data_IF_840415582956
#
_entry.id   IF_840415582956
#
_cell.length_a   1.000
_cell.length_b   1.000
_cell.length_c   1.000
_cell.angle_alpha   90.00
_cell.angle_beta   90.00
_cell.angle_gamma   90.00
#
_symmetry.space_group_name_H-M   'P 1'
#
loop_
_entity.id
_entity.type
_entity.pdbx_description
1 polymer ?
#
# COMPACT_ATOMS: atom_id res chain seq x y z
N UNK A 1 5.90 -16.57 -0.73
CA UNK A 1 4.79 -17.39 -0.26
C UNK A 1 3.73 -18.00 -1.00
N UNK A 2 3.37 -18.81 -1.51
CA UNK A 2 2.32 -19.63 -2.41
C UNK A 2 1.01 -19.95 -1.47
N UNK A 3 -0.21 -19.81 -1.99
CA UNK A 3 -1.69 -20.20 -1.76
C UNK A 3 -2.35 -19.48 -1.22
N UNK A 4 -3.78 -20.12 -1.21
CA UNK A 4 -5.21 -19.66 -0.31
C UNK A 4 -5.23 -20.49 0.31
N UNK A 5 -5.86 -20.32 2.07
CA UNK A 5 -5.58 -18.84 2.37
C UNK A 5 -4.31 -18.36 2.57
N UNK A 6 -4.08 -17.25 3.21
CA UNK A 6 -2.99 -16.29 3.23
C UNK A 6 -2.41 -17.26 4.62
N UNK A 7 -1.34 -17.73 4.74
CA UNK A 7 -0.61 -17.79 6.42
C UNK A 7 -0.98 -16.69 7.06
N UNK A 8 -1.50 -16.96 8.85
CA UNK A 8 -1.40 -16.23 9.53
C UNK A 8 -0.67 -14.51 9.94
N UNK A 9 -1.24 -13.64 10.30
CA UNK A 9 -0.45 -12.65 10.15
C UNK A 9 0.81 -12.29 10.65
N UNK A 10 0.49 -12.86 11.93
CA UNK A 10 1.86 -13.42 12.55
C UNK A 10 3.10 -14.11 11.99
N UNK A 11 2.54 -15.32 11.67
CA UNK A 11 3.76 -16.32 10.69
C UNK A 11 4.27 -15.21 9.65
N UNK A 12 3.40 -14.68 8.95
CA UNK A 12 3.85 -13.78 7.98
C UNK A 12 4.46 -13.13 8.53
N UNK A 13 4.72 -11.75 9.11
CA UNK A 13 5.14 -10.82 10.09
C UNK A 13 6.59 -11.50 10.69
N UNK A 14 6.48 -12.63 11.21
CA UNK A 14 7.92 -13.26 12.02
C UNK A 14 9.18 -13.18 10.31
N UNK A 15 8.42 -13.53 9.30
CA UNK A 15 9.44 -13.86 8.16
C UNK A 15 9.27 -12.71 7.64
N UNK A 16 8.69 -11.83 7.05
CA UNK A 16 8.97 -10.73 6.61
C UNK A 16 9.82 -9.71 7.47
N UNK A 17 9.87 -9.76 8.61
CA UNK A 17 11.00 -9.09 9.93
C UNK A 17 12.25 -9.22 9.37
N UNK A 18 12.32 -10.72 8.89
CA UNK A 18 13.88 -11.00 8.94
C UNK A 18 14.50 -10.46 7.22
N UNK A 19 14.34 -9.45 6.42
CA UNK A 19 14.40 -8.66 5.61
C UNK A 19 15.07 -7.55 6.11
N UNK A 20 15.44 -6.72 4.87
CA UNK A 20 16.52 -5.66 5.15
C UNK A 20 14.85 -4.32 4.28
N UNK A 21 14.70 -4.56 3.69
CA UNK A 21 13.99 -3.60 2.51
C UNK A 21 13.07 -4.33 1.89
N UNK A 22 11.89 -3.45 1.25
CA UNK A 22 10.51 -3.75 0.60
C UNK A 22 10.76 -3.75 -0.94
N UNK A 23 10.05 -4.42 -1.52
CA UNK A 23 9.74 -3.91 -2.94
C UNK A 23 8.27 -4.44 -3.73
N UNK A 24 7.37 -3.43 -4.76
CA UNK A 24 6.37 -3.98 -5.02
C UNK A 24 7.31 -3.85 -6.35
N UNK A 25 6.32 -5.12 -7.38
CA UNK A 25 6.46 -5.53 -8.88
C UNK A 25 5.15 -5.77 -9.58
N UNK A 26 4.84 -5.64 -10.55
CA UNK A 26 3.67 -5.72 -11.18
C UNK A 26 2.08 -4.59 -10.51
N UNK A 27 2.45 -3.30 -9.81
CA UNK A 27 1.98 -2.86 -9.60
C UNK A 27 0.71 -1.77 -10.01
N UNK A 28 -0.71 -1.80 -10.01
CA UNK A 28 -1.67 -0.88 -10.60
C UNK A 28 -2.02 0.43 -10.04
N UNK A 29 -2.12 1.62 -10.64
CA UNK A 29 -2.85 2.31 -9.40
C UNK A 29 -4.21 2.16 -8.90
N UNK A 30 -4.76 2.91 -8.00
CA UNK A 30 -5.52 2.99 -7.04
C UNK A 30 -6.82 3.40 -8.22
N UNK A 31 -7.89 3.14 -7.02
CA UNK A 31 -9.22 3.32 -7.48
C UNK A 31 -9.44 4.73 -7.49
N UNK A 32 -10.25 4.86 -9.01
CA UNK A 32 -10.52 6.43 -9.42
C UNK A 32 -9.47 7.02 -10.35
N UNK A 33 -8.36 6.66 -10.49
CA UNK A 33 -7.41 7.10 -11.49
C UNK A 33 -7.54 6.59 -12.92
N UNK A 34 -7.92 7.60 -13.85
CA UNK A 34 -8.44 7.10 -15.32
C UNK A 34 -7.25 6.59 -16.02
N UNK A 35 -6.49 6.89 -15.98
CA UNK A 35 -5.30 6.21 -16.71
C UNK A 35 -4.66 5.08 -16.48
N UNK A 36 -5.27 4.52 -15.03
CA UNK A 36 -4.39 3.18 -14.69
C UNK A 36 -5.10 2.22 -15.34
N UNK A 37 -3.86 1.23 -15.60
CA UNK A 37 -4.45 -0.36 -16.27
C UNK A 37 -5.04 -0.79 -15.24
N UNK A 38 -6.50 -1.20 -15.11
CA UNK A 38 -6.92 -1.89 -13.92
C UNK A 38 -6.80 -1.26 -12.99
N UNK A 39 -7.10 -0.06 -13.02
CA UNK A 39 -6.96 0.80 -11.41
C UNK A 39 -8.06 0.59 -10.72
N UNK A 40 -7.87 -0.30 -9.18
CA UNK A 40 -8.78 -0.35 -8.05
C UNK A 40 -7.81 -0.46 -6.98
N UNK A 41 -8.21 -0.54 -5.65
CA UNK A 41 -8.30 -0.76 -4.52
C UNK A 41 -8.72 -1.76 -3.64
N UNK A 42 -7.94 -2.98 -3.51
CA UNK A 42 -8.37 -4.39 -2.96
C UNK A 42 -9.34 -4.89 -3.69
N UNK A 43 -10.54 -4.49 -3.41
CA UNK A 43 -11.83 -4.84 -4.18
C UNK A 43 -12.05 -4.28 -4.74
N UNK A 44 -12.43 -3.81 -6.14
CA UNK A 44 -13.49 -3.12 -7.23
C UNK A 44 -15.01 -3.58 -7.37
N UNK A 45 -14.97 -4.28 -6.62
CA UNK A 45 -17.03 -4.86 -6.24
C UNK A 45 -17.49 -4.21 -5.14
N UNK A 46 -16.56 -3.50 -4.06
CA UNK A 46 -17.23 -3.28 -2.65
C UNK A 46 -16.38 -2.03 -1.88
N UNK A 47 -15.12 -1.54 -2.84
CA UNK A 47 -14.46 -0.32 -1.91
C UNK A 47 -14.28 0.42 -3.16
N UNK A 48 -14.81 2.34 -3.28
CA UNK A 48 -14.35 2.89 -3.90
C UNK A 48 -13.23 3.37 -3.87
N UNK A 49 -12.52 3.93 -2.44
CA UNK A 49 -11.62 4.43 -2.27
C UNK A 49 -11.06 3.81 -0.40
N UNK A 50 -10.07 3.97 -0.43
CA UNK A 50 -9.12 3.87 1.27
C UNK A 50 -8.98 5.57 1.66
N UNK A 51 -8.93 5.96 2.67
CA UNK A 51 -8.64 7.16 3.16
C UNK A 51 -7.54 7.22 4.21
N UNK A 52 -6.24 7.50 4.33
CA UNK A 52 -5.57 8.17 5.43
C UNK A 52 -5.94 8.96 5.97
N UNK A 53 -6.31 9.60 6.95
CA UNK A 53 -6.40 11.18 7.30
C UNK A 53 -6.74 12.23 6.28
N UNK A 54 -8.05 11.49 5.91
CA UNK A 54 -8.63 12.49 4.61
C UNK A 54 -8.02 11.87 3.22
N UNK A 55 -6.80 11.84 2.87
CA UNK A 55 -6.29 11.96 1.91
C UNK A 55 -6.43 10.41 1.21
N UNK A 56 -7.10 10.33 0.11
CA UNK A 56 -6.82 9.09 -0.71
C UNK A 56 -5.74 8.35 -1.08
N UNK A 57 -5.70 6.98 -0.18
CA UNK A 57 -4.93 6.03 -0.86
C UNK A 57 -5.13 4.90 -1.03
N UNK A 58 -4.42 4.23 -2.25
CA UNK A 58 -4.06 2.95 -2.66
C UNK A 58 -3.52 1.61 -2.28
N UNK A 59 -3.15 0.35 -3.18
CA UNK A 59 -2.42 -0.27 -2.21
C UNK A 59 -0.84 -0.15 -2.02
N UNK A 60 -0.66 0.53 -3.03
CA UNK A 60 0.75 0.97 -2.77
C UNK A 60 1.01 1.64 -1.62
N UNK A 61 0.37 2.92 -1.07
CA UNK A 61 0.55 3.36 0.28
C UNK A 61 0.38 2.28 1.37
N UNK A 62 -1.07 1.83 1.26
CA UNK A 62 -1.43 -0.03 2.56
C UNK A 62 0.05 -0.77 2.52
N UNK A 63 0.76 -1.16 1.31
CA UNK A 63 1.89 -2.11 1.74
C UNK A 63 3.19 -1.31 2.05
N UNK A 64 3.57 0.40 1.76
CA UNK A 64 4.39 1.08 2.19
C UNK A 64 4.37 0.79 3.68
N UNK A 65 2.99 1.13 3.95
CA UNK A 65 2.54 0.86 5.92
C UNK A 65 2.96 0.57 6.48
N UNK A 66 2.58 -0.91 5.91
CA UNK A 66 3.15 -2.42 6.13
C UNK A 66 4.15 -2.59 6.60
N UNK A 67 4.73 -2.14 5.79
CA UNK A 67 6.12 -2.77 5.76
C UNK A 67 7.14 -1.52 6.68
N UNK A 68 6.48 -0.49 6.76
CA UNK A 68 7.14 1.18 7.87
C UNK A 68 6.65 0.40 9.10
N UNK A 69 6.00 -0.03 9.18
CA UNK A 69 5.00 -0.59 10.48
C UNK A 69 6.28 -1.54 11.28
N UNK A 70 6.55 -2.49 10.06
CA UNK A 70 7.69 -3.71 10.58
C UNK A 70 9.65 -3.51 10.44
N UNK A 71 9.48 -2.04 10.04
CA UNK A 71 10.84 -1.39 9.74
C UNK A 71 11.61 -1.16 8.65
N UNK A 72 10.98 -1.99 7.47
CA UNK A 72 11.12 -1.95 6.10
C UNK A 72 11.13 -0.75 5.46
N UNK A 73 11.87 0.12 5.45
CA UNK A 73 11.47 0.60 4.09
C UNK A 73 11.48 0.65 2.33
N UNK A 74 10.75 1.00 2.04
CA UNK A 74 10.04 0.44 0.27
C UNK A 74 11.16 1.39 -0.29
N UNK A 75 11.79 0.60 -1.30
CA UNK A 75 13.38 0.87 -2.07
C UNK A 75 12.83 0.79 -3.66
N UNK A 76 11.91 0.08 -3.83
CA UNK A 76 11.59 -0.35 -5.48
C UNK A 76 10.04 -0.33 -5.71
N UNK A 77 9.26 0.27 -6.37
CA UNK A 77 8.21 0.00 -6.95
C UNK A 77 7.88 0.10 -8.27
N UNK A 78 7.82 -1.07 -8.90
CA UNK A 78 7.62 -1.67 -10.85
C UNK A 78 5.79 -1.38 -10.80
N UNK A 79 5.12 -0.92 -12.20
CA UNK A 79 4.03 -0.78 -12.08
C UNK A 79 3.53 0.05 -13.98
N UNK A 80 2.58 0.31 -13.72
CA UNK A 80 2.32 1.09 -14.83
C UNK A 80 2.73 3.06 -14.40
N UNK A 81 2.74 3.29 -15.64
CA UNK A 81 3.37 4.80 -15.26
C UNK A 81 2.29 5.72 -13.96
N UNK A 82 0.83 5.59 -14.24
CA UNK A 82 0.19 5.69 -13.49
C UNK A 82 0.06 5.19 -11.80
N UNK A 83 0.72 3.93 -11.36
CA UNK A 83 1.32 3.50 -9.86
C UNK A 83 2.41 4.27 -9.59
N UNK A 84 3.25 4.51 -10.47
CA UNK A 84 4.39 5.60 -9.97
C UNK A 84 4.19 6.82 -9.86
N UNK A 85 3.15 7.77 -10.63
CA UNK A 85 2.62 8.79 -9.76
C UNK A 85 2.11 8.47 -8.73
N UNK A 86 1.23 7.41 -8.44
CA UNK A 86 0.25 7.16 -7.16
C UNK A 86 1.94 7.88 -6.17
N UNK A 87 2.88 6.66 -6.39
CA UNK A 87 3.92 6.14 -5.46
C UNK A 87 4.55 7.87 -4.97
N UNK A 88 4.65 8.31 -5.72
CA UNK A 88 6.18 10.12 -5.76
C UNK A 88 4.54 10.51 -4.62
N UNK A 89 3.28 10.78 -4.95
CA UNK A 89 2.46 11.43 -4.11
C UNK A 89 2.23 10.50 -2.64
N UNK A 90 2.26 9.06 -3.04
CA UNK A 90 2.26 8.83 -1.38
C UNK A 90 3.33 8.86 -0.32
N UNK A 91 4.34 8.62 -0.80
CA UNK A 91 5.81 9.56 -0.32
C UNK A 91 6.15 10.72 0.84
N UNK A 92 4.95 11.72 0.27
CA UNK A 92 4.69 12.91 0.37
C UNK A 92 4.17 12.29 1.89
N UNK A 93 3.12 11.22 2.01
CA UNK A 93 2.22 10.93 2.94
C UNK A 93 3.12 10.26 3.83
N UNK A 94 3.86 9.71 3.89
CA UNK A 94 4.86 8.26 3.99
C UNK A 94 6.18 9.23 4.76
N UNK A 95 6.71 10.01 4.33
CA UNK A 95 6.79 10.82 5.08
C UNK A 95 6.64 11.44 6.38
N UNK A 96 5.42 11.81 6.34
CA UNK A 96 4.76 11.94 7.79
C UNK A 96 4.53 11.09 8.47
N UNK A 97 5.49 9.98 8.25
CA UNK A 97 5.02 8.46 9.02
C UNK A 97 6.19 7.73 9.33
N UNK A 98 7.15 8.25 8.60
CA UNK A 98 9.02 7.86 8.96
C UNK A 98 9.60 8.72 9.97
N UNK A 99 8.82 9.74 10.80
CA UNK A 99 9.19 9.83 12.23
C UNK A 99 8.71 9.39 13.29
N UNK A 100 8.55 7.73 12.91
CA UNK A 100 8.09 6.52 13.91
C UNK A 100 6.82 7.08 14.64
N UNK A 101 5.87 7.52 13.88
CA UNK A 101 4.34 6.99 14.59
C UNK A 101 3.15 6.93 13.57
N UNK A 102 2.99 5.25 13.16
CA UNK A 102 2.28 4.67 12.95
C UNK A 102 0.78 4.92 13.63
N UNK A 103 -0.02 6.18 13.68
CA UNK A 103 -1.35 6.91 14.52
C UNK A 103 -1.76 7.23 13.47
N UNK A 104 -2.46 6.51 12.22
CA UNK A 104 -3.82 7.58 10.98
C UNK A 104 -4.80 6.76 11.10
N UNK A 105 -6.07 7.66 11.64
CA UNK A 105 -7.06 6.92 11.33
C UNK A 105 -7.37 6.66 9.55
N UNK A 106 -7.54 5.21 9.55
CA UNK A 106 -7.37 4.61 7.77
C UNK A 106 -9.13 4.45 8.17
N UNK A 107 -9.63 4.65 7.20
CA UNK A 107 -10.99 4.75 6.65
C UNK A 107 -11.44 4.68 5.15
N UNK A 108 -12.05 3.63 4.64
CA UNK A 108 -13.13 2.74 3.71
C UNK A 108 -13.87 3.43 3.29
N UNK A 109 -14.33 3.79 2.39
CA UNK A 109 -15.66 4.16 1.88
C UNK A 109 -16.25 3.25 0.87
N UNK A 110 -17.69 2.70 1.19
CA UNK A 110 -18.24 2.01 0.29
C UNK A 110 -19.13 2.65 -0.43
N UNK A 111 -19.74 2.64 -1.95
CA UNK A 111 -20.43 2.94 -2.53
C UNK A 111 -21.43 2.14 -2.94
#
# INVERSE_FOLDING_TARGET
MHGRPLAPAATRRAIIRQYDVCGMIGQHAMAGVTDGNLAHTQSSRAIDAYTLNGEPIGEIAQFALQCGALGLPMIFLGGDDAAVIEEEGADRLLFLVHGGYIGGNCSFVQG
#
